data_IF_922269635985
#
_entry.id   IF_922269635985
#
_cell.length_a   1.000
_cell.length_b   1.000
_cell.length_c   1.000
_cell.angle_alpha   90.00
_cell.angle_beta   90.00
_cell.angle_gamma   90.00
#
_symmetry.space_group_name_H-M   'P 1'
#
loop_
_entity.id
_entity.type
_entity.pdbx_description
1 polymer ?
#
# COMPACT_ATOMS: atom_id res chain seq x y z
N UNK A 1 -5.84 32.31 -29.01
CA UNK A 1 -4.71 31.07 -28.11
C UNK A 1 -6.52 30.58 -26.99
N UNK A 2 -6.41 29.76 -27.08
CA UNK A 2 -8.07 28.98 -27.18
C UNK A 2 -8.01 28.49 -25.05
N UNK A 3 -9.82 28.67 -25.08
CA UNK A 3 -10.03 28.91 -23.41
C UNK A 3 -9.40 26.97 -22.92
N UNK A 4 -9.28 26.33 -23.83
CA UNK A 4 -8.38 24.90 -23.20
C UNK A 4 -7.06 25.02 -23.14
N UNK A 5 -6.24 25.58 -22.87
CA UNK A 5 -5.10 26.31 -22.09
C UNK A 5 -5.56 27.14 -21.25
N UNK A 6 -6.47 27.70 -20.31
CA UNK A 6 -7.03 28.09 -19.23
C UNK A 6 -7.32 26.78 -18.53
N UNK A 7 -8.52 26.07 -18.99
CA UNK A 7 -8.86 24.88 -18.35
C UNK A 7 -7.75 23.75 -18.06
N UNK A 8 -6.51 23.53 -18.90
CA UNK A 8 -5.56 23.05 -18.57
C UNK A 8 -4.98 23.25 -17.57
N UNK A 9 -4.52 24.91 -17.35
CA UNK A 9 -4.04 25.85 -16.73
C UNK A 9 -4.79 25.49 -14.99
N UNK A 10 -5.58 25.32 -15.00
CA UNK A 10 -6.79 25.09 -13.62
C UNK A 10 -6.86 24.24 -13.19
N UNK A 11 -6.66 22.94 -14.04
CA UNK A 11 -6.42 20.92 -13.11
C UNK A 11 -5.02 21.18 -12.70
N UNK A 12 -4.09 21.84 -13.05
CA UNK A 12 -2.70 22.08 -13.07
C UNK A 12 -2.30 23.09 -11.57
N UNK A 13 -3.39 22.93 -10.79
CA UNK A 13 -3.50 24.20 -9.60
C UNK A 13 -2.40 23.75 -8.62
N UNK A 14 -1.33 24.61 -8.57
CA UNK A 14 -0.66 25.21 -7.07
C UNK A 14 0.14 23.60 -6.68
N UNK A 15 1.14 23.70 -7.56
CA UNK A 15 2.30 22.41 -7.03
C UNK A 15 3.03 23.60 -6.09
N UNK A 16 2.82 23.29 -5.03
CA UNK A 16 3.65 23.76 -4.22
C UNK A 16 5.43 23.38 -4.28
N UNK A 17 6.39 24.76 -4.34
CA UNK A 17 7.76 24.74 -4.90
C UNK A 17 8.48 24.06 -3.96
N UNK A 18 9.36 22.85 -4.12
CA UNK A 18 10.48 22.24 -3.74
C UNK A 18 10.00 20.95 -2.86
N UNK A 19 9.08 20.28 -2.84
CA UNK A 19 8.94 19.05 -2.18
C UNK A 19 9.53 17.92 -3.47
N UNK A 20 10.40 17.00 -3.06
CA UNK A 20 10.98 15.94 -4.40
C UNK A 20 9.48 15.35 -4.28
N UNK A 21 9.12 14.54 -5.36
CA UNK A 21 8.31 13.95 -5.97
C UNK A 21 8.10 12.83 -5.27
N UNK A 22 9.49 12.12 -4.53
CA UNK A 22 8.73 11.02 -3.76
C UNK A 22 9.46 11.25 -2.05
N UNK A 23 9.42 12.81 -2.04
CA UNK A 23 9.20 12.84 -0.20
C UNK A 23 7.99 12.64 0.04
N UNK A 24 8.13 11.32 1.58
CA UNK A 24 6.53 11.14 1.90
C UNK A 24 6.12 11.89 2.39
N UNK A 25 4.63 12.19 2.41
CA UNK A 25 3.44 13.31 2.95
C UNK A 25 2.43 12.30 3.01
N UNK A 26 1.06 12.93 3.30
CA UNK A 26 -0.18 12.79 3.17
C UNK A 26 -0.65 13.64 2.03
N UNK A 27 -0.77 12.48 0.96
CA UNK A 27 -1.33 13.05 -0.28
C UNK A 27 -2.73 14.23 -0.48
N UNK A 28 -3.12 14.49 -1.25
CA UNK A 28 -4.63 15.19 -1.42
C UNK A 28 -5.32 13.91 -1.51
N UNK A 29 -6.19 13.81 -0.72
CA UNK A 29 -7.46 12.63 -0.65
C UNK A 29 -8.54 13.20 -1.08
N UNK A 30 -9.18 12.59 -2.63
CA UNK A 30 -10.69 12.97 -2.66
C UNK A 30 -11.37 11.91 -1.89
N UNK A 31 -12.19 13.00 -1.18
CA UNK A 31 -13.04 13.20 -0.89
C UNK A 31 -14.46 12.33 -1.51
N UNK A 32 -15.43 11.67 -0.59
CA UNK A 32 -17.22 11.61 -1.02
C UNK A 32 -16.96 9.95 -1.97
N UNK A 33 -15.80 9.27 -2.13
CA UNK A 33 -15.98 8.24 -2.18
C UNK A 33 -16.34 7.28 -1.35
N UNK A 34 -17.68 5.65 -1.93
CA UNK A 34 -17.72 4.75 -0.65
C UNK A 34 -16.21 4.01 -0.78
N UNK A 35 -15.76 4.62 0.12
CA UNK A 35 -14.26 3.75 1.18
C UNK A 35 -14.81 2.62 1.25
N UNK A 36 -15.70 1.97 1.73
CA UNK A 36 -16.16 0.90 1.85
C UNK A 36 -16.19 -0.34 0.97
N UNK A 37 -16.10 0.10 -0.36
CA UNK A 37 -16.77 -0.53 -1.62
C UNK A 37 -15.11 -0.85 -1.95
N UNK A 38 -14.62 0.60 -2.56
CA UNK A 38 -13.69 0.26 -3.05
C UNK A 38 -12.16 -0.52 -2.25
N UNK A 39 -12.48 -0.72 -0.90
CA UNK A 39 -11.33 -0.92 -0.04
C UNK A 39 -11.96 -2.45 -0.03
N UNK A 40 -12.97 -2.94 -0.10
CA UNK A 40 -13.88 -4.46 -0.25
C UNK A 40 -13.13 -4.63 -1.82
N UNK A 41 -13.47 -4.16 -2.67
CA UNK A 41 -12.88 -4.68 -4.22
C UNK A 41 -11.73 -4.66 -3.91
N UNK A 42 -10.80 -3.99 -3.39
CA UNK A 42 -8.81 -3.97 -3.13
C UNK A 42 -8.30 -5.27 -2.84
N UNK A 43 -9.59 -5.86 -1.68
CA UNK A 43 -9.23 -6.76 -1.22
C UNK A 43 -9.41 -8.00 -1.80
N UNK A 44 -10.82 -8.09 -2.39
CA UNK A 44 -11.22 -8.99 -3.42
C UNK A 44 -10.53 -9.13 -4.44
N UNK A 45 -9.90 -8.63 -5.14
CA UNK A 45 -8.95 -8.46 -6.27
C UNK A 45 -7.44 -8.86 -6.30
N UNK A 46 -7.02 -8.59 -4.83
CA UNK A 46 -5.98 -9.02 -4.35
C UNK A 46 -6.26 -10.14 -4.07
N UNK A 47 -7.10 -11.02 -3.01
CA UNK A 47 -7.23 -12.34 -2.70
C UNK A 47 -7.57 -13.11 -4.07
N UNK A 48 -7.76 -13.09 -5.47
CA UNK A 48 -7.96 -13.51 -6.72
C UNK A 48 -6.76 -14.25 -7.38
N UNK A 49 -6.55 -15.63 -6.37
CA UNK A 49 -5.92 -16.75 -6.40
C UNK A 49 -5.80 -17.37 -8.00
N UNK A 50 -7.31 -17.49 -8.51
CA UNK A 50 -8.15 -18.27 -9.09
C UNK A 50 -7.32 -17.94 -10.75
N UNK A 51 -6.70 -17.06 -11.21
CA UNK A 51 -6.43 -16.22 -12.67
C UNK A 51 -5.10 -16.71 -12.84
N UNK A 52 -4.72 -18.20 -13.28
CA UNK A 52 -3.72 -18.84 -13.60
C UNK A 52 -3.30 -18.10 -15.15
N UNK A 53 -3.38 -17.15 -15.67
CA UNK A 53 -3.43 -16.81 -16.77
C UNK A 53 -2.41 -15.37 -16.65
N UNK A 54 -3.12 -14.21 -15.53
CA UNK A 54 -2.81 -13.13 -14.69
C UNK A 54 -2.24 -12.94 -14.08
N UNK A 55 -1.29 -13.84 -13.50
CA UNK A 55 -0.18 -14.30 -12.07
C UNK A 55 -1.24 -13.23 -10.34
N UNK A 56 -0.37 -13.13 -9.58
CA UNK A 56 -0.72 -12.52 -8.29
C UNK A 56 -0.71 -10.99 -8.80
N UNK A 57 -1.34 -10.30 -8.11
CA UNK A 57 -0.90 -8.74 -7.91
C UNK A 57 -1.30 -8.24 -6.70
N UNK A 58 -0.09 -7.35 -6.56
CA UNK A 58 -0.35 -6.36 -5.18
C UNK A 58 -1.22 -5.11 -6.12
N UNK A 59 -2.30 -4.70 -4.90
CA UNK A 59 -2.99 -4.35 -5.68
C UNK A 59 -3.07 -2.50 -4.62
N UNK A 60 -2.98 -1.73 -5.32
CA UNK A 60 -2.68 -0.28 -4.73
C UNK A 60 -3.58 0.42 -4.88
N UNK A 61 -3.94 1.16 -4.10
CA UNK A 61 -5.06 2.09 -4.30
C UNK A 61 -4.83 3.74 -3.61
N UNK A 62 -5.08 4.58 -4.70
CA UNK A 62 -4.59 5.44 -4.78
C UNK A 62 -5.47 6.70 -4.09
N UNK A 63 -5.01 7.78 -3.70
CA UNK A 63 -5.90 8.58 -3.31
C UNK A 63 -6.78 8.73 -3.87
N UNK A 64 -7.01 9.40 -5.16
CA UNK A 64 -8.18 9.34 -6.06
C UNK A 64 -8.82 8.22 -5.85
N UNK A 65 -8.51 7.32 -5.10
CA UNK A 65 -9.66 5.73 -4.56
C UNK A 65 -9.45 5.27 -6.08
N UNK A 66 -8.53 4.99 -7.07
CA UNK A 66 -8.54 4.10 -8.27
C UNK A 66 -7.31 3.06 -7.69
N UNK A 67 -8.18 2.18 -8.40
CA UNK A 67 -7.41 0.37 -8.02
C UNK A 67 -6.21 0.12 -8.71
N UNK A 68 -5.20 0.42 -8.73
CA UNK A 68 -4.08 0.18 -9.63
C UNK A 68 -3.50 -1.75 -9.32
N UNK A 69 -3.27 -2.09 -10.19
CA UNK A 69 -2.42 -3.89 -9.89
C UNK A 69 -1.25 -3.85 -10.59
N UNK A 70 -0.23 -4.21 -9.45
CA UNK A 70 1.19 -4.19 -9.66
C UNK A 70 1.29 -5.86 -10.34
N UNK A 71 1.58 -6.65 -11.09
CA UNK A 71 1.67 -8.02 -11.60
C UNK A 71 2.73 -8.80 -10.50
N UNK A 72 2.89 -9.35 -9.90
CA UNK A 72 3.93 -10.28 -9.14
C UNK A 72 4.32 -11.27 -10.48
N UNK A 73 5.83 -11.34 -10.40
CA UNK A 73 6.73 -12.27 -11.46
C UNK A 73 6.12 -13.61 -11.46
N UNK A 74 5.78 -14.26 -12.98
CA UNK A 74 5.39 -15.34 -13.38
C UNK A 74 5.46 -16.81 -11.89
N UNK A 75 4.50 -17.51 -11.30
CA UNK A 75 4.68 -18.54 -10.97
C UNK A 75 6.02 -19.56 -10.99
N UNK A 76 7.04 -19.64 -10.09
CA UNK A 76 7.99 -20.59 -10.74
C UNK A 76 9.43 -19.47 -11.21
N UNK A 77 8.92 -18.49 -11.53
CA UNK A 77 9.85 -17.17 -12.07
C UNK A 77 11.23 -16.92 -11.33
N UNK A 78 10.16 -16.81 -9.71
CA UNK A 78 11.20 -16.44 -8.85
C UNK A 78 12.50 -17.55 -7.95
N UNK A 79 13.94 -16.84 -7.92
CA UNK A 79 15.07 -17.91 -7.00
C UNK A 79 14.27 -18.39 -6.29
N UNK A 80 14.83 -19.82 -5.90
CA UNK A 80 14.44 -20.30 -5.05
C UNK A 80 14.79 -19.80 -3.31
N UNK A 81 16.24 -19.35 -3.58
CA UNK A 81 16.58 -18.75 -2.43
C UNK A 81 15.98 -17.27 -1.76
N UNK A 82 15.01 -16.60 -2.67
CA UNK A 82 14.17 -15.83 -2.73
C UNK A 82 13.31 -15.83 -2.19
N UNK A 83 12.38 -17.13 -2.15
CA UNK A 83 11.46 -17.62 -2.18
C UNK A 83 11.28 -17.77 -0.35
N UNK A 84 12.35 -18.53 -0.35
CA UNK A 84 12.66 -19.07 0.97
C UNK A 84 12.99 -18.31 1.97
N UNK A 85 13.51 -17.37 1.44
CA UNK A 85 13.55 -15.42 2.53
C UNK A 85 12.16 -14.83 2.43
N UNK A 86 11.81 -14.82 1.59
CA UNK A 86 10.05 -14.37 2.15
C UNK A 86 9.32 -15.36 2.81
N UNK A 87 9.11 -16.57 2.86
CA UNK A 87 8.79 -17.66 3.61
C UNK A 87 9.01 -17.60 4.79
N UNK A 88 10.42 -17.58 4.85
CA UNK A 88 10.93 -16.86 6.59
C UNK A 88 10.39 -15.73 6.75
N UNK A 89 10.13 -14.83 6.19
CA UNK A 89 9.69 -13.75 6.84
C UNK A 89 8.16 -13.53 7.35
N UNK A 90 7.00 -14.19 6.16
CA UNK A 90 5.45 -14.38 6.86
C UNK A 90 5.63 -15.59 6.01
N UNK A 91 5.38 -16.89 6.91
CA UNK A 91 4.85 -18.18 7.19
C UNK A 91 3.42 -18.10 5.40
N UNK A 92 3.73 -18.99 4.65
CA UNK A 92 3.00 -18.98 3.62
C UNK A 92 1.90 -19.57 3.50
N UNK A 93 1.38 -20.35 4.88
CA UNK A 93 -0.07 -20.93 4.78
C UNK A 93 0.09 -20.53 6.91
N UNK A 94 -1.69 -20.24 7.42
CA UNK A 94 -2.55 -19.58 6.08
C UNK A 94 -2.07 -18.26 5.55
N UNK A 95 -2.94 -18.50 4.24
CA UNK A 95 -3.02 -17.35 3.28
C UNK A 95 -3.93 -16.22 4.22
N UNK A 96 -3.15 -14.98 4.28
CA UNK A 96 -3.04 -13.59 5.16
C UNK A 96 -3.81 -12.40 4.24
N UNK A 97 -4.18 -11.50 4.80
CA UNK A 97 -4.90 -10.28 3.82
C UNK A 97 -3.59 -9.73 5.05
N UNK A 98 -2.71 -8.95 3.85
CA UNK A 98 -1.54 -8.27 4.17
C UNK A 98 -1.96 -6.73 3.64
N UNK A 99 -1.94 -5.99 4.56
CA UNK A 99 -2.47 -4.41 4.11
C UNK A 99 -0.60 -3.36 4.73
N UNK A 100 -1.05 -2.68 3.29
CA UNK A 100 0.44 -2.02 3.96
C UNK A 100 -0.46 -0.42 3.70
N UNK A 101 0.73 0.29 4.70
CA UNK A 101 0.69 1.76 4.27
C UNK A 101 2.01 2.60 4.15
N UNK A 102 1.70 3.32 2.74
CA UNK A 102 3.20 3.50 2.29
C UNK A 102 2.56 4.93 1.10
N UNK A 103 3.48 5.36 0.44
CA UNK A 103 3.27 6.79 -0.16
C UNK A 103 2.64 6.35 -1.59
N UNK A 104 1.14 6.97 -1.77
CA UNK A 104 0.57 6.03 -3.33
C UNK A 104 0.15 7.51 -3.78
N UNK A 105 1.02 8.34 -3.95
CA UNK A 105 0.80 9.51 -4.66
C UNK A 105 0.82 9.14 -6.24
N UNK A 106 0.12 9.50 -7.25
CA UNK A 106 -0.39 8.92 -8.56
C UNK A 106 0.97 9.06 -9.51
N UNK A 107 1.26 10.42 -8.93
CA UNK A 107 2.38 10.57 -9.68
C UNK A 107 3.61 10.43 -9.45
N UNK A 108 3.51 9.77 -8.32
CA UNK A 108 5.00 9.28 -7.74
C UNK A 108 4.81 7.57 -8.16
N UNK A 109 4.09 7.18 -8.11
CA UNK A 109 3.94 5.92 -8.27
C UNK A 109 3.90 5.49 -10.47
N UNK A 110 3.60 6.60 -10.78
CA UNK A 110 3.87 5.94 -12.45
C UNK A 110 4.95 6.47 -13.09
N UNK A 111 5.86 7.43 -12.05
CA UNK A 111 7.35 7.71 -12.21
C UNK A 111 7.90 6.18 -12.08
N UNK A 112 8.45 5.96 -10.51
CA UNK A 112 8.80 5.60 -10.08
C UNK A 112 8.86 4.55 -8.77
N UNK A 113 7.94 3.30 -9.14
CA UNK A 113 6.94 2.70 -8.17
C UNK A 113 8.17 2.42 -7.17
N UNK A 114 9.51 1.68 -7.24
CA UNK A 114 9.93 1.23 -6.21
C UNK A 114 10.53 2.87 -5.19
N UNK A 115 10.76 4.10 -5.90
CA UNK A 115 11.27 5.00 -4.84
C UNK A 115 9.63 5.50 -4.17
N UNK A 116 8.80 5.28 -4.65
CA UNK A 116 7.45 5.73 -4.53
C UNK A 116 7.18 4.77 -2.68
N UNK A 117 7.48 3.31 -3.11
CA UNK A 117 7.21 2.29 -1.77
C UNK A 117 7.91 1.50 -1.93
N UNK A 118 9.79 1.60 -1.47
CA UNK A 118 11.05 1.22 -1.05
C UNK A 118 10.64 -0.44 -0.80
N UNK A 119 9.75 -0.99 -0.38
CA UNK A 119 9.12 -2.29 0.17
C UNK A 119 8.57 -3.41 -0.94
N UNK A 120 8.25 -2.63 -2.18
CA UNK A 120 7.10 -2.60 -2.88
C UNK A 120 7.50 -4.61 -3.61
N UNK A 121 9.25 -4.46 -3.22
CA UNK A 121 9.47 -5.93 -4.11
C UNK A 121 9.31 -7.03 -2.97
N UNK A 122 9.59 -6.89 -1.32
CA UNK A 122 9.00 -7.18 -0.36
C UNK A 122 7.46 -7.90 -0.48
N UNK A 123 6.83 -6.70 -0.90
CA UNK A 123 4.93 -7.13 -0.68
C UNK A 123 4.69 -7.95 -2.08
N UNK A 124 5.17 -7.84 -3.46
CA UNK A 124 5.31 -8.45 -4.01
C UNK A 124 5.99 -9.79 -4.29
N UNK A 125 6.89 -10.06 -3.21
CA UNK A 125 7.11 -11.81 -2.62
C UNK A 125 6.20 -12.18 -2.00
N UNK A 126 5.44 -11.35 -1.19
CA UNK A 126 3.95 -11.68 -0.03
C UNK A 126 3.18 -12.24 -1.14
N UNK A 127 2.69 -11.55 -1.86
CA UNK A 127 1.81 -11.99 -2.94
C UNK A 127 2.60 -13.04 -3.92
N UNK A 128 3.38 -12.52 -3.81
CA UNK A 128 3.99 -13.98 -4.71
C UNK A 128 3.90 -15.46 -4.08
N UNK A 129 4.13 -15.64 -2.85
CA UNK A 129 3.95 -16.74 -1.94
C UNK A 129 2.25 -17.06 -1.41
N UNK A 130 1.23 -15.76 -2.10
CA UNK A 130 -0.07 -16.46 -1.93
C UNK A 130 -1.12 -15.96 -0.62
N UNK A 131 -0.22 -14.59 -0.33
CA UNK A 131 -1.42 -13.81 0.33
C UNK A 131 -1.70 -13.08 -0.76
N UNK A 132 -2.93 -12.08 0.17
CA UNK A 132 -3.44 -11.00 -0.54
C UNK A 132 -2.94 -9.91 0.11
N UNK A 133 -2.09 -8.84 -1.05
CA UNK A 133 -1.46 -7.82 -0.69
C UNK A 133 -2.21 -6.72 -0.92
N UNK A 134 -3.21 -6.11 -0.43
CA UNK A 134 -3.32 -4.27 -0.27
C UNK A 134 -2.27 -3.42 -0.29
N UNK A 135 -2.18 -2.03 -0.62
CA UNK A 135 -0.97 -0.52 -0.09
C UNK A 135 -2.37 0.50 -0.35
N UNK A 136 -2.42 1.66 0.33
CA UNK A 136 -3.17 2.91 0.53
C UNK A 136 -2.02 3.45 1.52
N UNK A 137 -2.50 5.03 1.39
CA UNK A 137 -1.59 6.24 1.91
C UNK A 137 -2.06 6.51 3.29
N UNK A 138 -2.93 5.75 4.19
CA UNK A 138 -2.99 5.48 5.27
C UNK A 138 -3.83 6.57 5.89
N UNK A 139 -4.72 7.81 4.60
CA UNK A 139 -5.19 8.79 5.50
C UNK A 139 -6.59 8.64 6.13
N UNK A 140 -6.98 9.08 6.95
CA UNK A 140 -7.59 9.03 8.75
C UNK A 140 -8.98 8.41 8.39
N UNK A 141 -9.19 9.38 7.50
CA UNK A 141 -11.05 8.86 6.85
C UNK A 141 -10.97 6.98 6.07
N UNK A 142 -10.15 7.12 5.74
CA UNK A 142 -9.82 5.57 5.21
C UNK A 142 -9.28 4.43 6.04
N UNK A 143 -8.53 4.58 6.83
CA UNK A 143 -7.97 4.07 7.91
C UNK A 143 -8.41 3.02 8.46
N UNK A 144 -9.24 3.26 8.73
CA UNK A 144 -10.20 1.77 9.34
C UNK A 144 -10.85 0.99 8.45
N UNK A 145 -11.17 1.41 7.02
CA UNK A 145 -11.93 0.98 5.96
C UNK A 145 -11.02 0.02 5.26
N UNK A 146 -9.64 0.59 5.15
CA UNK A 146 -8.27 -0.18 4.20
C UNK A 146 -7.79 -1.27 5.75
N UNK A 147 -7.48 -1.09 6.34
CA UNK A 147 -6.83 -2.33 7.10
C UNK A 147 -8.12 -3.34 7.79
N UNK A 148 -9.13 -2.99 7.18
CA UNK A 148 -10.25 -3.84 7.70
C UNK A 148 -10.02 -5.19 7.37
N UNK A 149 -10.48 -6.32 8.21
CA UNK A 149 -10.01 -7.51 7.73
C UNK A 149 -8.53 -8.31 7.81
N UNK A 150 -7.67 -6.82 7.71
CA UNK A 150 -6.25 -7.36 7.44
C UNK A 150 -5.64 -8.31 8.76
N UNK A 151 -4.79 -9.12 8.27
CA UNK A 151 -4.05 -9.67 9.22
C UNK A 151 -2.90 -9.76 9.93
N UNK A 152 -2.57 -8.32 8.87
CA UNK A 152 -1.08 -8.32 9.35
C UNK A 152 -1.00 -6.90 8.67
N UNK A 153 -0.59 -5.75 9.07
CA UNK A 153 -0.22 -4.51 8.32
C UNK A 153 1.34 -4.09 8.41
N UNK A 154 1.64 -3.64 7.61
CA UNK A 154 2.97 -2.92 7.34
C UNK A 154 3.02 -1.53 6.81
N UNK A 155 3.78 -0.42 7.84
CA UNK A 155 3.77 0.92 7.62
C UNK A 155 5.52 1.36 7.38
N UNK A 156 5.01 2.04 6.03
CA UNK A 156 6.10 2.52 5.93
C UNK A 156 6.46 4.03 6.91
N UNK A 157 7.64 3.50 7.54
CA UNK A 157 8.49 4.67 8.59
C UNK A 157 8.36 6.04 8.10
N UNK A 158 9.06 6.36 7.25
CA UNK A 158 8.16 7.26 6.42
C UNK A 158 6.92 7.81 6.32
N UNK A 159 5.74 7.66 6.67
CA UNK A 159 4.95 7.55 6.31
C UNK A 159 4.21 8.20 8.18
N UNK A 160 4.65 7.48 8.69
CA UNK A 160 4.21 7.54 10.33
C UNK A 160 3.72 9.20 11.19
N UNK A 161 5.23 9.80 10.84
CA UNK A 161 4.39 11.60 10.74
C UNK A 161 3.36 11.91 10.53
N UNK A 162 2.94 11.97 9.16
CA UNK A 162 1.88 11.83 8.71
C UNK A 162 0.88 11.17 8.93
N UNK A 163 0.55 9.97 9.68
CA UNK A 163 -0.64 9.53 10.07
C UNK A 163 -1.48 10.44 11.20
N UNK A 164 -2.85 9.93 11.57
CA UNK A 164 -3.53 10.57 12.92
C UNK A 164 -2.59 10.06 13.80
N UNK A 165 -2.54 11.05 14.81
CA UNK A 165 -1.84 10.70 16.45
C UNK A 165 -2.47 9.73 16.93
N UNK A 166 -3.49 8.64 16.59
CA UNK A 166 -3.95 7.48 17.48
C UNK A 166 -4.09 6.57 16.44
N UNK A 167 -3.19 7.00 14.92
CA UNK A 167 -3.57 5.48 13.66
C UNK A 167 -3.53 4.45 14.12
N UNK A 168 -2.44 4.13 15.36
CA UNK A 168 -2.08 2.61 15.45
C UNK A 168 -3.16 1.87 16.15
N UNK A 169 -4.26 3.08 17.24
CA UNK A 169 -5.10 2.27 17.56
C UNK A 169 -6.52 1.95 16.61
N UNK A 170 -6.85 3.08 16.01
CA UNK A 170 -7.86 2.92 14.88
C UNK A 170 -7.26 1.78 13.85
N UNK A 171 -5.88 1.18 13.12
CA UNK A 171 -5.50 0.44 12.56
C UNK A 171 -5.74 -1.21 13.34
N UNK A 172 -5.50 -1.16 14.76
CA UNK A 172 -6.13 -2.22 15.58
C UNK A 172 -6.98 -2.66 15.96
N UNK A 173 -7.65 -1.68 16.10
CA UNK A 173 -9.15 -1.70 16.17
C UNK A 173 -9.98 -2.58 14.82
N UNK A 174 -9.56 -1.67 13.59
CA UNK A 174 -10.16 -2.24 12.45
C UNK A 174 -9.65 -3.88 12.07
N UNK A 175 -8.58 -4.13 12.36
CA UNK A 175 -7.89 -5.42 11.57
C UNK A 175 -8.27 -6.81 12.25
N UNK A 176 -8.82 -7.85 11.90
CA UNK A 176 -8.45 -9.30 11.75
C UNK A 176 -7.49 -9.40 13.08
N UNK A 177 -6.15 -9.44 12.40
CA UNK A 177 -5.16 -9.70 13.97
C UNK A 177 -4.52 -8.79 14.25
N UNK A 178 -3.05 -8.86 14.77
CA UNK A 178 -3.38 -8.35 16.19
C UNK A 178 -1.34 -7.89 15.70
N UNK A 179 -0.66 -8.00 14.81
CA UNK A 179 0.21 -7.91 13.59
C UNK A 179 0.72 -6.52 13.04
N UNK A 180 1.08 -5.70 13.59
CA UNK A 180 1.53 -4.57 12.92
C UNK A 180 3.33 -4.25 12.73
N UNK A 181 3.66 -4.21 11.70
CA UNK A 181 5.29 -3.65 11.68
C UNK A 181 5.47 -2.62 11.15
N UNK A 182 6.29 -2.12 11.57
CA UNK A 182 7.24 -0.48 11.01
C UNK A 182 8.24 -1.03 9.63
N UNK A 183 7.97 -0.64 8.69
CA UNK A 183 9.55 -0.62 7.54
C UNK A 183 10.18 0.05 7.65
N UNK A 184 11.23 -0.06 8.21
CA UNK A 184 12.33 0.90 7.85
C UNK A 184 13.14 1.04 6.72
N UNK A 185 12.99 2.53 6.28
CA UNK A 185 13.94 2.60 4.57
C UNK A 185 15.11 2.45 4.91
N UNK A 186 15.82 2.70 5.60
CA UNK A 186 17.43 3.09 6.09
C UNK A 186 17.80 1.36 5.98
N UNK A 187 17.52 0.69 7.02
CA UNK A 187 17.82 -0.95 7.14
C UNK A 187 16.90 -1.99 6.28
N UNK A 188 16.00 -1.68 5.88
CA UNK A 188 15.34 -2.47 4.85
C UNK A 188 14.55 -3.59 6.07
N UNK A 189 14.40 -3.36 7.47
CA UNK A 189 14.15 -4.18 8.44
C UNK A 189 12.48 -3.50 8.54
N UNK A 190 11.58 -4.95 8.98
CA UNK A 190 10.42 -5.25 9.75
C UNK A 190 10.53 -4.83 11.16
N UNK A 191 10.16 -4.02 11.99
CA UNK A 191 10.03 -3.63 13.39
C UNK A 191 8.61 -4.00 13.92
N UNK A 192 8.27 -4.95 14.35
CA UNK A 192 7.01 -5.11 14.80
C UNK A 192 6.46 -3.84 16.09
N UNK A 193 5.56 -3.33 15.84
CA UNK A 193 5.24 -1.87 16.69
C UNK A 193 4.41 -2.68 17.82
N UNK A 194 5.24 -1.98 19.08
CA UNK A 194 4.83 -2.09 20.38
C UNK A 194 3.74 -0.73 20.67
N UNK A 195 2.44 -1.16 21.30
CA UNK A 195 2.04 0.59 21.87
C UNK A 195 3.23 0.56 23.01
N UNK A 196 3.30 2.20 23.17
CA UNK A 196 4.01 2.79 24.27
C UNK A 196 3.49 2.88 24.88
N UNK A 197 4.13 2.30 26.39
CA UNK A 197 4.15 1.53 27.70
C UNK A 197 4.09 3.11 28.67
#
# INVERSE_FOLDING_TARGET
MTLLKRLLQRLGGERGEGASLFEPRMPSVEAGANLAAVFAQARATAADNERPAAGRNVVIVTPGRLLMMQPCPPPGSMPETQVAGIKKMIAPEPKRTIVAIAYTELSALQRDLPKAIPFIGMLMGFAYIGHAVCVFEGDVAALAYGCSEADLVIVDGAMVPFLAPDWATIVAGAMRGREIYIHDRATFKLQRWQAPS
#
